data_IF_795222433080
#
_entry.id   IF_795222433080
#
_cell.length_a   1.000
_cell.length_b   1.000
_cell.length_c   1.000
_cell.angle_alpha   90.00
_cell.angle_beta   90.00
_cell.angle_gamma   90.00
#
_symmetry.space_group_name_H-M   'P 1'
#
loop_
_entity.id
_entity.type
_entity.pdbx_description
1 polymer ?
#
# COMPACT_ATOMS: atom_id res chain seq x y z
N UNK A 1 -34.62 -21.84 41.00
CA UNK A 1 -35.05 -21.02 39.62
C UNK A 1 -36.89 -21.03 39.48
N UNK A 2 -37.41 -20.25 39.36
CA UNK A 2 -39.04 -19.88 39.85
C UNK A 2 -39.59 -20.72 38.43
N UNK A 3 -40.77 -21.21 38.63
CA UNK A 3 -42.00 -22.36 38.07
C UNK A 3 -42.08 -20.93 37.01
N UNK A 4 -42.50 -19.50 37.76
CA UNK A 4 -42.68 -18.57 36.50
C UNK A 4 -42.13 -18.48 34.93
N UNK A 5 -40.87 -18.50 34.97
CA UNK A 5 -39.81 -18.91 33.93
C UNK A 5 -39.96 -19.69 33.08
N UNK A 6 -40.26 -20.35 33.44
CA UNK A 6 -40.90 -21.92 32.55
C UNK A 6 -41.77 -22.09 31.61
N UNK A 7 -42.98 -21.37 32.59
CA UNK A 7 -44.38 -20.80 31.59
C UNK A 7 -44.23 -19.79 30.82
N UNK A 8 -43.34 -18.60 30.99
CA UNK A 8 -42.29 -18.00 29.84
C UNK A 8 -42.12 -18.39 28.97
N UNK A 9 -41.58 -19.16 29.35
CA UNK A 9 -40.43 -20.03 27.86
C UNK A 9 -41.42 -20.77 26.85
N UNK A 10 -42.49 -21.69 27.94
CA UNK A 10 -43.34 -22.72 27.43
C UNK A 10 -44.13 -21.56 25.96
N UNK A 11 -44.50 -20.56 26.77
CA UNK A 11 -45.33 -19.72 25.81
C UNK A 11 -44.37 -19.08 24.77
N UNK A 12 -43.08 -18.70 24.24
CA UNK A 12 -42.19 -18.64 23.31
C UNK A 12 -41.95 -19.37 22.12
N UNK A 13 -42.31 -20.87 22.56
CA UNK A 13 -42.14 -21.99 22.26
C UNK A 13 -43.24 -22.54 21.09
N UNK A 14 -44.19 -22.19 21.48
CA UNK A 14 -45.81 -22.09 20.80
C UNK A 14 -45.87 -21.48 19.45
N UNK A 15 -45.19 -20.48 19.76
CA UNK A 15 -45.12 -19.38 18.06
C UNK A 15 -44.46 -20.20 16.94
N UNK A 16 -43.60 -21.20 17.37
CA UNK A 16 -42.90 -21.57 16.13
C UNK A 16 -43.47 -22.25 15.06
N UNK A 17 -44.58 -21.96 14.49
CA UNK A 17 -44.93 -23.08 12.96
C UNK A 17 -44.05 -22.17 12.22
N UNK A 18 -43.44 -23.59 11.69
CA UNK A 18 -42.51 -23.22 10.33
C UNK A 18 -43.00 -23.18 9.33
N UNK A 19 -43.34 -21.63 9.09
CA UNK A 19 -43.88 -20.78 7.76
C UNK A 19 -42.51 -21.60 6.94
N UNK A 20 -42.47 -22.80 6.75
CA UNK A 20 -41.63 -22.88 5.08
C UNK A 20 -41.62 -21.49 4.56
N UNK A 21 -40.42 -20.90 4.49
CA UNK A 21 -40.14 -19.77 3.73
C UNK A 21 -40.37 -19.71 2.52
N UNK A 22 -41.60 -19.56 1.90
CA UNK A 22 -41.73 -19.10 0.33
C UNK A 22 -40.28 -18.41 -0.67
N UNK A 23 -39.45 -19.74 -0.82
CA UNK A 23 -38.14 -19.52 -2.05
C UNK A 23 -39.08 -18.13 -2.79
N UNK A 24 -38.18 -16.97 -2.34
CA UNK A 24 -38.66 -16.00 -3.41
C UNK A 24 -37.64 -16.54 -4.59
N UNK A 25 -39.05 -16.44 -6.23
CA UNK A 25 -37.65 -16.66 -7.18
C UNK A 25 -36.77 -15.84 -7.34
N UNK A 26 -35.14 -16.69 -7.15
CA UNK A 26 -34.51 -15.95 -7.51
C UNK A 26 -34.11 -15.43 -9.01
N UNK A 27 -33.95 -14.26 -9.01
CA UNK A 27 -34.37 -13.19 -10.14
C UNK A 27 -32.85 -13.95 -10.55
N UNK A 28 -32.81 -14.75 -12.33
CA UNK A 28 -32.49 -14.69 -13.00
C UNK A 28 -31.88 -13.65 -13.74
N UNK A 29 -30.72 -12.41 -13.06
CA UNK A 29 -30.17 -11.30 -13.55
C UNK A 29 -29.84 -11.50 -15.37
N UNK A 30 -30.95 -11.32 -16.20
CA UNK A 30 -30.33 -11.01 -17.82
C UNK A 30 -29.13 -10.30 -17.13
N UNK A 31 -28.30 -10.80 -18.20
CA UNK A 31 -26.57 -10.19 -18.53
C UNK A 31 -25.86 -9.86 -17.64
N UNK A 32 -25.75 -10.74 -16.51
CA UNK A 32 -24.53 -11.06 -15.78
C UNK A 32 -23.26 -11.83 -16.43
N UNK A 33 -21.98 -11.48 -16.30
CA UNK A 33 -21.53 -12.37 -17.16
C UNK A 33 -21.07 -13.76 -17.25
N UNK A 34 -21.07 -14.77 -17.61
CA UNK A 34 -21.20 -16.01 -17.36
C UNK A 34 -20.50 -16.85 -15.87
N UNK A 35 -21.24 -17.16 -14.95
CA UNK A 35 -20.66 -17.92 -13.89
C UNK A 35 -21.41 -18.92 -13.62
N UNK A 36 -20.74 -19.82 -12.76
CA UNK A 36 -21.55 -20.75 -11.59
C UNK A 36 -21.89 -20.64 -10.19
N UNK A 37 -22.93 -21.45 -10.11
CA UNK A 37 -23.33 -21.63 -8.69
C UNK A 37 -21.99 -22.57 -8.33
N UNK A 38 -21.69 -22.38 -7.02
CA UNK A 38 -20.87 -23.09 -5.88
C UNK A 38 -21.98 -23.42 -4.58
N UNK A 39 -22.63 -24.67 -4.74
CA UNK A 39 -22.59 -25.27 -3.04
C UNK A 39 -21.71 -25.51 -2.28
N UNK A 40 -21.99 -24.59 -0.78
CA UNK A 40 -21.58 -24.86 0.57
C UNK A 40 -22.44 -24.71 1.25
N UNK A 41 -21.81 -25.52 2.57
CA UNK A 41 -22.92 -26.19 4.12
C UNK A 41 -23.09 -24.56 4.18
N UNK A 42 -23.73 -23.39 3.36
CA UNK A 42 -24.34 -21.98 4.09
C UNK A 42 -24.91 -21.49 3.07
N UNK A 43 -25.33 -22.40 1.78
CA UNK A 43 -25.89 -21.82 0.71
C UNK A 43 -25.03 -21.77 -0.70
N UNK A 44 -25.76 -21.52 -1.83
CA UNK A 44 -25.30 -21.36 -3.17
C UNK A 44 -24.88 -19.77 -3.22
N UNK A 45 -23.26 -19.73 -3.49
CA UNK A 45 -22.44 -18.56 -4.32
C UNK A 45 -22.35 -18.62 -5.59
N UNK A 46 -22.77 -17.37 -6.26
CA UNK A 46 -22.42 -17.31 -7.54
C UNK A 46 -20.95 -16.89 -7.64
N UNK A 47 -20.57 -17.85 -8.86
CA UNK A 47 -18.83 -17.08 -8.94
C UNK A 47 -18.60 -17.15 -10.62
N UNK A 48 -17.84 -16.50 -10.65
CA UNK A 48 -17.55 -16.10 -12.10
C UNK A 48 -15.53 -16.72 -12.08
N UNK A 49 -15.04 -17.34 -12.81
CA UNK A 49 -13.88 -17.67 -13.27
C UNK A 49 -13.47 -17.37 -14.52
N UNK A 50 -12.52 -16.37 -14.61
CA UNK A 50 -11.75 -16.22 -16.05
C UNK A 50 -10.11 -16.51 -15.80
N UNK A 51 -9.69 -17.48 -17.08
CA UNK A 51 -8.52 -17.94 -16.82
C UNK A 51 -7.81 -17.36 -17.88
N UNK A 52 -6.36 -16.61 -17.61
CA UNK A 52 -5.52 -15.79 -18.04
C UNK A 52 -4.29 -16.13 -18.14
N UNK A 53 -3.92 -16.37 -19.52
CA UNK A 53 -2.45 -17.31 -20.03
C UNK A 53 -1.30 -16.39 -19.26
N UNK A 54 -0.52 -17.05 -18.99
CA UNK A 54 0.51 -16.09 -18.40
C UNK A 54 1.58 -15.34 -18.88
N UNK A 55 1.08 -15.32 -20.17
CA UNK A 55 1.90 -14.29 -21.15
C UNK A 55 0.79 -12.98 -22.02
N UNK A 56 -0.44 -13.15 -20.64
CA UNK A 56 -1.29 -11.99 -20.66
C UNK A 56 -1.04 -10.87 -20.51
N UNK A 57 -0.51 -9.72 -21.52
CA UNK A 57 -0.03 -8.31 -20.99
C UNK A 57 -1.23 -7.61 -20.27
N UNK A 58 -1.05 -6.86 -19.57
CA UNK A 58 -1.66 -5.97 -18.67
C UNK A 58 -1.11 -4.40 -18.61
N UNK A 59 -1.13 -3.64 -19.44
CA UNK A 59 -0.59 -2.26 -20.02
C UNK A 59 0.86 -3.27 -20.57
N UNK A 60 1.55 -2.39 -20.00
CA UNK A 60 3.03 -2.81 -20.47
C UNK A 60 3.79 -4.26 -20.12
N UNK A 61 3.01 -5.06 -18.86
CA UNK A 61 3.77 -5.41 -18.32
C UNK A 61 2.53 -7.30 -18.82
N UNK A 62 3.32 -8.47 -18.88
CA UNK A 62 2.78 -10.10 -19.00
C UNK A 62 2.55 -9.86 -17.17
N UNK A 63 1.60 -10.82 -16.67
CA UNK A 63 1.49 -11.44 -15.68
C UNK A 63 2.35 -12.10 -15.14
N UNK A 64 3.08 -13.17 -15.76
CA UNK A 64 4.62 -13.92 -15.18
C UNK A 64 5.72 -13.46 -14.95
N UNK A 65 5.90 -11.98 -15.54
CA UNK A 65 7.01 -11.03 -14.80
C UNK A 65 7.14 -11.07 -13.23
N UNK A 66 6.05 -10.77 -12.53
CA UNK A 66 6.15 -11.01 -11.22
C UNK A 66 7.00 -12.38 -10.38
N UNK A 67 6.47 -13.29 -11.18
CA UNK A 67 7.01 -14.69 -10.87
C UNK A 67 8.56 -14.94 -10.67
N UNK A 68 9.27 -14.06 -11.50
CA UNK A 68 10.70 -13.50 -11.63
C UNK A 68 11.33 -13.01 -10.73
N UNK A 69 10.43 -12.36 -9.47
CA UNK A 69 11.06 -11.78 -8.41
C UNK A 69 11.43 -12.61 -7.14
N UNK A 70 11.98 -12.59 -6.34
CA UNK A 70 12.06 -13.21 -5.15
C UNK A 70 11.46 -12.45 -4.07
N UNK A 71 11.03 -13.51 -3.26
CA UNK A 71 10.27 -12.91 -1.77
C UNK A 71 10.90 -11.81 -1.10
N UNK A 72 11.69 -12.35 -0.94
CA UNK A 72 13.03 -11.03 -0.16
C UNK A 72 12.76 -9.41 -0.77
N UNK A 73 12.52 -9.35 -1.93
CA UNK A 73 12.53 -8.12 -2.31
C UNK A 73 11.06 -7.57 -2.04
N UNK A 74 10.08 -7.99 -2.34
CA UNK A 74 8.60 -7.85 -1.71
C UNK A 74 8.82 -7.44 -0.21
N UNK A 75 8.94 -7.99 0.73
CA UNK A 75 9.73 -7.78 1.74
C UNK A 75 10.17 -6.67 2.16
N UNK A 76 11.50 -6.76 1.35
CA UNK A 76 11.81 -5.06 1.60
C UNK A 76 11.08 -3.38 1.23
N UNK A 77 10.71 -4.25 0.42
CA UNK A 77 9.64 -3.07 -0.45
C UNK A 77 8.02 -2.59 0.24
N UNK A 78 7.71 -3.62 1.35
CA UNK A 78 6.56 -3.87 1.80
C UNK A 78 7.16 -3.27 3.40
N UNK A 79 8.16 -3.99 3.82
CA UNK A 79 8.71 -3.48 5.00
C UNK A 79 7.98 -4.88 5.95
N UNK A 80 7.80 -5.69 5.26
CA UNK A 80 7.33 -7.13 6.24
C UNK A 80 8.04 -8.68 5.65
N UNK A 81 8.79 -8.71 6.85
CA UNK A 81 10.00 -9.91 6.74
C UNK A 81 9.07 -10.78 6.30
N UNK A 82 7.76 -11.36 7.00
CA UNK A 82 7.17 -12.73 6.95
C UNK A 82 7.13 -12.90 5.13
N UNK A 83 6.80 -11.91 4.02
CA UNK A 83 7.05 -12.21 3.04
C UNK A 83 8.44 -13.06 2.33
N UNK A 84 9.37 -12.71 3.08
CA UNK A 84 10.97 -13.51 2.48
C UNK A 84 10.41 -15.23 2.57
N UNK A 85 10.22 -15.79 3.71
CA UNK A 85 9.31 -17.10 3.73
C UNK A 85 8.09 -17.87 2.61
N UNK A 86 7.64 -16.84 1.61
CA UNK A 86 6.31 -17.11 1.22
C UNK A 86 6.90 -17.37 -0.32
N UNK A 87 6.29 -18.01 -1.66
CA UNK A 87 6.52 -17.87 -2.82
C UNK A 87 5.27 -17.25 -3.25
N UNK A 88 6.07 -16.25 -4.07
CA UNK A 88 4.99 -15.48 -5.29
C UNK A 88 4.03 -16.30 -5.99
N UNK A 89 4.00 -17.55 -6.32
CA UNK A 89 3.25 -18.17 -7.40
C UNK A 89 2.16 -18.56 -5.92
N UNK A 90 2.21 -18.48 -4.74
CA UNK A 90 1.36 -19.07 -3.79
C UNK A 90 0.57 -17.80 -3.26
N UNK A 91 0.47 -16.36 -3.64
CA UNK A 91 0.59 -15.17 -3.27
C UNK A 91 -1.32 -14.90 -4.12
N UNK A 92 -1.70 -14.16 -3.20
CA UNK A 92 -3.49 -13.77 -3.81
C UNK A 92 -3.68 -12.34 -4.01
N UNK A 93 -3.99 -11.84 -5.13
CA UNK A 93 -4.04 -10.69 -5.75
C UNK A 93 -5.37 -10.21 -5.27
N UNK A 94 -6.09 -9.21 -4.64
CA UNK A 94 -7.21 -9.26 -3.71
C UNK A 94 -7.84 -7.78 -4.14
N UNK A 95 -8.81 -7.47 -4.65
CA UNK A 95 -9.79 -6.35 -4.41
C UNK A 95 -11.35 -6.43 -4.08
N UNK A 96 -11.95 -5.84 -3.38
CA UNK A 96 -13.34 -5.94 -2.91
C UNK A 96 -14.32 -4.55 -3.90
N UNK A 97 -15.21 -4.82 -3.93
CA UNK A 97 -16.14 -3.80 -4.23
C UNK A 97 -17.31 -3.75 -2.78
N UNK A 98 -17.54 -2.93 -1.95
CA UNK A 98 -18.70 -2.56 -0.98
C UNK A 98 -19.96 -2.06 -1.09
N UNK A 99 -20.41 -1.93 -0.19
CA UNK A 99 -21.78 -1.38 -0.23
C UNK A 99 -21.68 0.39 0.86
N UNK A 100 -20.24 0.22 1.06
CA UNK A 100 -20.16 1.87 1.68
C UNK A 100 -18.10 1.98 2.02
N UNK A 101 -18.47 3.21 2.33
CA UNK A 101 -16.56 3.94 1.82
C UNK A 101 -15.99 3.21 3.87
N UNK A 102 -17.04 3.87 4.41
CA UNK A 102 -16.78 4.01 5.95
C UNK A 102 -16.22 2.43 6.79
N UNK A 103 -16.67 1.10 6.04
CA UNK A 103 -16.12 0.05 6.99
C UNK A 103 -16.76 -0.40 8.10
N UNK A 104 -18.15 0.46 8.27
CA UNK A 104 -18.23 0.07 9.62
C UNK A 104 -19.60 -1.83 9.44
N UNK A 105 -20.00 -2.38 10.65
CA UNK A 105 -20.42 -3.17 10.96
C UNK A 105 -21.48 -3.61 9.97
N UNK A 106 -22.26 -2.49 8.98
CA UNK A 106 -23.10 -2.85 7.85
C UNK A 106 -22.28 -2.94 6.79
N UNK A 107 -21.36 -2.60 6.57
CA UNK A 107 -20.31 -2.34 4.95
C UNK A 107 -20.82 -4.23 4.39
N UNK A 108 -21.09 -4.35 3.66
CA UNK A 108 -21.12 -5.72 2.32
C UNK A 108 -20.16 -5.67 1.54
N UNK A 109 -18.86 -6.66 1.13
CA UNK A 109 -18.16 -6.75 0.23
C UNK A 109 -19.39 -7.56 -0.61
N UNK A 110 -19.74 -6.83 -1.59
CA UNK A 110 -20.73 -7.67 -2.54
C UNK A 110 -20.07 -8.15 -3.81
N UNK A 111 -18.80 -8.00 -3.94
CA UNK A 111 -18.14 -8.30 -5.42
C UNK A 111 -16.67 -8.21 -4.55
N UNK A 112 -15.99 -9.76 -4.37
CA UNK A 112 -14.87 -9.88 -4.10
C UNK A 112 -13.92 -10.92 -4.99
N UNK A 113 -13.02 -10.02 -5.55
CA UNK A 113 -12.30 -10.72 -6.43
C UNK A 113 -10.48 -11.01 -6.05
N UNK A 114 -10.46 -12.14 -6.27
CA UNK A 114 -9.47 -13.19 -5.80
C UNK A 114 -8.53 -13.59 -7.21
N UNK A 115 -7.38 -13.21 -7.40
CA UNK A 115 -6.08 -13.31 -8.45
C UNK A 115 -5.46 -14.57 -7.77
N UNK A 116 -5.03 -15.47 -8.17
CA UNK A 116 -3.88 -16.80 -7.95
C UNK A 116 -3.27 -16.95 -9.03
N UNK A 117 -2.02 -17.81 -8.78
CA UNK A 117 -1.51 -18.47 -10.28
C UNK A 117 -1.58 -19.79 -9.95
N UNK A 118 -2.22 -20.40 -11.17
CA UNK A 118 -2.37 -21.81 -11.02
C UNK A 118 -1.33 -22.51 -11.97
N UNK A 119 -1.60 -23.91 -12.19
CA UNK A 119 -0.76 -24.54 -13.55
C UNK A 119 -1.02 -24.29 -14.78
N UNK A 120 -0.37 -23.38 -15.49
CA UNK A 120 -0.50 -23.35 -16.85
C UNK A 120 -1.09 -21.45 -16.76
N UNK A 121 -1.41 -20.60 -15.78
CA UNK A 121 -1.87 -19.28 -15.81
C UNK A 121 -2.20 -18.84 -14.64
N UNK A 122 -2.80 -17.59 -14.59
CA UNK A 122 -3.34 -17.16 -13.71
C UNK A 122 -4.90 -17.11 -13.62
N UNK A 123 -5.87 -17.33 -12.59
CA UNK A 123 -7.06 -17.67 -12.31
C UNK A 123 -7.24 -16.36 -11.87
N UNK A 124 -8.35 -15.65 -12.48
CA UNK A 124 -9.11 -14.47 -11.78
C UNK A 124 -10.57 -15.00 -11.17
N UNK A 125 -10.56 -14.90 -9.63
CA UNK A 125 -12.43 -15.78 -9.21
C UNK A 125 -12.70 -13.95 -8.93
N UNK A 126 -14.18 -14.01 -8.80
CA UNK A 126 -15.38 -13.04 -8.73
C UNK A 126 -16.44 -13.72 -8.02
N UNK A 127 -16.83 -13.23 -6.61
CA UNK A 127 -18.15 -13.74 -5.96
C UNK A 127 -18.88 -12.64 -6.14
N UNK A 128 -19.66 -12.92 -6.28
CA UNK A 128 -20.77 -11.24 -7.00
C UNK A 128 -22.07 -11.73 -6.15
N UNK A 129 -22.23 -11.14 -5.21
CA UNK A 129 -23.59 -11.32 -4.70
C UNK A 129 -24.60 -10.64 -4.84
N UNK A 130 -25.52 -11.87 -5.73
CA UNK A 130 -26.92 -11.60 -6.60
C UNK A 130 -27.68 -11.35 -5.57
N UNK A 131 -28.11 -11.69 -4.81
CA UNK A 131 -28.58 -10.96 -3.35
C UNK A 131 -27.67 -11.23 -2.01
N UNK A 132 -27.90 -10.42 -0.67
CA UNK A 132 -27.29 -10.32 0.20
C UNK A 132 -27.17 -12.08 1.02
N UNK A 133 -28.29 -12.71 0.42
CA UNK A 133 -27.84 -14.06 1.50
C UNK A 133 -27.54 -14.50 1.07
N UNK A 134 -26.45 -14.38 -0.10
CA UNK A 134 -25.68 -15.49 -0.45
C UNK A 134 -24.16 -14.93 -0.15
N UNK A 135 -24.34 -14.57 0.86
CA UNK A 135 -22.60 -13.51 1.32
C UNK A 135 -22.20 -15.14 2.18
N UNK A 136 -22.90 -15.76 3.11
CA UNK A 136 -21.91 -16.42 4.03
C UNK A 136 -21.66 -17.65 2.94
N UNK A 137 -22.13 -18.00 1.71
CA UNK A 137 -21.81 -19.01 1.01
C UNK A 137 -20.26 -18.37 0.21
N UNK A 138 -20.48 -17.12 -0.22
CA UNK A 138 -19.04 -16.56 -0.73
C UNK A 138 -18.29 -16.64 -0.24
N UNK A 139 -18.12 -16.24 1.05
CA UNK A 139 -17.19 -15.70 2.46
C UNK A 139 -16.19 -17.27 2.34
N UNK A 140 -17.55 -18.55 3.03
CA UNK A 140 -17.02 -19.98 2.94
C UNK A 140 -16.22 -20.52 1.42
N UNK A 141 -16.54 -20.03 0.68
CA UNK A 141 -16.14 -20.21 -0.49
C UNK A 141 -14.52 -19.76 -0.63
N UNK A 142 -14.64 -18.24 -0.66
CA UNK A 142 -13.41 -17.76 -0.49
C UNK A 142 -12.55 -17.97 0.30
N UNK A 143 -12.77 -18.63 1.89
CA UNK A 143 -11.61 -19.17 2.64
C UNK A 143 -10.95 -20.23 2.22
N UNK A 144 -11.72 -21.31 1.59
CA UNK A 144 -11.28 -22.27 0.83
C UNK A 144 -10.34 -22.05 -0.41
N UNK A 145 -10.41 -21.09 -1.23
CA UNK A 145 -9.83 -20.65 -2.24
C UNK A 145 -8.58 -20.07 -1.43
N UNK A 146 -8.21 -19.30 -0.33
CA UNK A 146 -7.42 -18.58 0.24
C UNK A 146 -6.50 -19.54 1.02
N UNK A 147 -7.21 -21.01 0.54
CA UNK A 147 -5.93 -22.14 1.66
C UNK A 147 -4.70 -22.53 0.43
N UNK A 148 -3.61 -22.13 1.79
CA UNK A 148 -2.53 -22.67 0.71
C UNK A 148 -1.80 -20.98 0.28
N UNK A 149 -2.89 -19.64 0.24
CA UNK A 149 -2.16 -18.86 0.09
C UNK A 149 -0.72 -18.53 1.21
N UNK A 150 0.28 -18.01 0.66
CA UNK A 150 1.37 -17.95 1.77
C UNK A 150 1.64 -15.82 1.49
N UNK A 151 0.86 -15.23 1.02
CA UNK A 151 1.17 -13.76 1.14
C UNK A 151 -0.09 -13.11 -0.15
N UNK A 152 -0.04 -11.86 0.82
CA UNK A 152 -1.27 -11.33 -0.24
C UNK A 152 -1.02 -10.01 -0.70
N UNK A 153 -1.65 -9.83 -1.69
CA UNK A 153 -1.18 -8.42 -2.55
C UNK A 153 -2.69 -7.66 -2.37
N UNK A 154 -2.59 -6.37 -2.55
CA UNK A 154 -3.90 -5.60 -2.47
C UNK A 154 -3.42 -4.21 -2.56
N UNK A 155 -4.26 -3.05 -3.00
CA UNK A 155 -4.14 -1.73 -3.24
C UNK A 155 -4.97 -0.98 -2.02
N UNK A 156 -4.37 -0.56 -0.53
CA UNK A 156 -4.96 -0.06 0.16
C UNK A 156 -5.79 -1.03 0.99
N UNK A 157 -5.67 -2.37 0.92
CA UNK A 157 -6.44 -3.16 1.30
C UNK A 157 -6.14 -3.54 2.89
N UNK A 158 -4.96 -3.03 3.50
CA UNK A 158 -4.58 -3.54 4.90
C UNK A 158 -5.35 -2.55 5.54
N UNK A 159 -5.96 -1.01 5.04
CA UNK A 159 -6.98 -0.37 6.16
C UNK A 159 -8.44 -0.41 5.51
N UNK A 160 -8.66 -0.95 4.27
CA UNK A 160 -9.68 -1.27 3.74
C UNK A 160 -10.53 -2.80 3.68
N UNK A 161 -10.43 -3.61 2.71
CA UNK A 161 -10.21 -4.67 2.07
C UNK A 161 -10.05 -5.65 3.36
N UNK A 162 -9.09 -6.08 3.50
CA UNK A 162 -9.00 -7.37 4.86
C UNK A 162 -9.79 -6.91 6.09
N UNK A 163 -9.94 -5.17 6.20
CA UNK A 163 -11.08 -5.44 7.70
C UNK A 163 -12.22 -5.72 7.54
N UNK A 164 -12.55 -5.13 6.19
CA UNK A 164 -13.87 -5.21 6.32
C UNK A 164 -14.38 -6.98 6.13
N UNK A 165 -13.21 -7.39 5.23
CA UNK A 165 -13.50 -9.22 5.14
C UNK A 165 -13.21 -9.82 6.55
N UNK A 166 -12.49 -9.51 7.35
CA UNK A 166 -12.34 -10.07 8.67
C UNK A 166 -13.42 -9.84 9.51
N UNK A 167 -14.04 -8.54 9.32
CA UNK A 167 -15.60 -8.33 9.92
C UNK A 167 -16.62 -8.85 9.68
N UNK A 168 -16.71 -9.16 7.70
CA UNK A 168 -17.71 -10.40 7.81
C UNK A 168 -17.80 -11.63 7.66
N UNK A 169 -16.46 -12.18 7.74
CA UNK A 169 -16.28 -13.65 8.83
C UNK A 169 -16.61 -13.78 9.86
N UNK A 170 -16.46 -12.75 10.91
CA UNK A 170 -16.63 -12.79 12.42
C UNK A 170 -18.74 -13.01 11.97
N UNK A 171 -19.10 -12.12 11.62
CA UNK A 171 -20.90 -11.87 11.46
C UNK A 171 -21.48 -12.71 10.64
N UNK A 172 -21.49 -12.85 9.65
CA UNK A 172 -21.82 -14.10 8.90
C UNK A 172 -21.41 -15.66 8.63
N UNK A 173 -20.02 -15.82 9.42
CA UNK A 173 -19.79 -17.29 9.64
C UNK A 173 -19.39 -17.46 11.25
N UNK A 174 -19.11 -16.52 11.66
CA UNK A 174 -18.78 -16.81 13.23
C UNK A 174 -17.17 -17.08 13.54
N UNK A 175 -16.31 -17.09 12.43
CA UNK A 175 -15.20 -16.77 12.17
C UNK A 175 -14.21 -16.12 12.73
N UNK A 176 -13.49 -15.86 13.27
CA UNK A 176 -12.96 -14.80 13.80
C UNK A 176 -11.12 -14.93 12.92
N UNK A 177 -11.54 -15.25 11.76
CA UNK A 177 -9.89 -15.43 10.85
C UNK A 177 -9.39 -13.94 11.13
N UNK A 178 -8.23 -14.18 11.00
CA UNK A 178 -7.40 -12.85 10.94
C UNK A 178 -6.45 -12.93 9.56
N UNK A 179 -7.13 -12.24 8.23
CA UNK A 179 -6.63 -12.25 7.30
C UNK A 179 -5.71 -11.18 7.04
N UNK A 180 -5.48 -10.37 7.79
CA UNK A 180 -3.98 -9.66 7.94
C UNK A 180 -2.99 -10.02 8.98
N UNK A 181 -3.36 -11.49 9.03
CA UNK A 181 -1.87 -12.26 9.77
C UNK A 181 -1.40 -12.70 8.74
N UNK A 182 -1.71 -12.74 7.14
CA UNK A 182 -0.79 -13.19 5.92
C UNK A 182 0.00 -12.25 5.91
N UNK A 183 1.67 -12.65 5.65
CA UNK A 183 2.28 -11.64 4.62
C UNK A 183 1.96 -10.77 3.85
N UNK A 184 1.78 -9.49 3.63
CA UNK A 184 1.26 -8.40 2.82
C UNK A 184 1.69 -7.26 2.08
N UNK A 185 1.85 -7.28 1.02
CA UNK A 185 2.02 -6.41 -0.20
C UNK A 185 1.26 -5.75 -0.23
N UNK A 186 0.72 -4.37 0.20
CA UNK A 186 -0.05 -3.74 0.06
C UNK A 186 0.65 -2.06 -0.84
N UNK A 187 -0.31 -2.14 -2.22
CA UNK A 187 0.94 -1.70 -2.89
C UNK A 187 0.96 -0.21 -3.03
N UNK A 188 -0.51 0.39 -2.29
CA UNK A 188 -0.34 1.83 -2.33
C UNK A 188 0.52 2.64 -1.55
N UNK A 189 1.57 1.94 -0.51
CA UNK A 189 2.78 2.85 0.45
C UNK A 189 3.99 2.69 -0.42
N UNK A 190 4.06 1.47 -1.17
CA UNK A 190 5.44 1.57 -2.21
C UNK A 190 4.68 2.66 -3.42
N UNK A 191 4.17 2.55 -4.34
CA UNK A 191 3.59 3.09 -4.82
C UNK A 191 3.86 4.96 -4.73
N UNK A 192 2.80 5.33 -3.90
CA UNK A 192 3.59 6.75 -3.35
C UNK A 192 4.61 6.94 -2.96
N UNK A 193 5.94 5.98 -2.43
CA UNK A 193 6.69 6.13 -1.86
C UNK A 193 7.92 6.61 -3.36
N UNK A 194 7.07 5.80 -4.73
CA UNK A 194 7.66 6.25 -5.91
C UNK A 194 7.49 7.73 -6.51
N UNK A 195 6.00 7.57 -6.50
CA UNK A 195 5.59 8.30 -7.60
C UNK A 195 4.64 9.75 -6.51
N UNK A 196 4.59 9.35 -5.26
CA UNK A 196 3.61 10.33 -5.06
C UNK A 196 4.46 12.30 -5.26
N UNK A 197 5.67 12.35 -5.17
CA UNK A 197 6.23 13.43 -5.96
C UNK A 197 6.20 13.88 -7.24
N UNK A 198 5.96 13.22 -8.44
CA UNK A 198 5.34 13.22 -10.08
C UNK A 198 4.45 12.97 -10.58
N UNK A 199 3.83 12.33 -9.40
CA UNK A 199 2.28 11.73 -10.40
C UNK A 199 1.16 13.69 -9.42
N UNK A 200 0.40 13.39 -9.84
CA UNK A 200 -1.35 14.46 -9.22
C UNK A 200 -1.79 13.86 -8.25
N UNK A 201 -1.83 12.40 -8.49
CA UNK A 201 -1.92 11.25 -7.40
C UNK A 201 -1.87 9.71 -7.38
N UNK A 202 -2.10 9.08 -6.28
CA UNK A 202 -1.09 7.41 -5.99
C UNK A 202 -2.29 6.39 -6.20
N UNK A 203 -3.82 7.10 -6.98
CA UNK A 203 -5.14 6.21 -6.88
C UNK A 203 -5.05 5.01 -7.93
N UNK A 204 -5.20 4.02 -7.92
CA UNK A 204 -4.81 2.80 -8.91
C UNK A 204 -5.53 3.35 -10.23
N UNK A 205 -6.31 3.96 -10.73
CA UNK A 205 -6.61 4.46 -12.20
C UNK A 205 -5.48 5.23 -12.49
N UNK A 206 -4.87 6.10 -11.76
CA UNK A 206 -3.97 7.36 -12.51
C UNK A 206 -2.49 6.26 -12.66
N UNK A 207 -2.06 5.35 -11.45
CA UNK A 207 -1.17 4.29 -11.70
C UNK A 207 -1.42 3.33 -13.07
N UNK A 208 -2.32 3.10 -13.42
CA UNK A 208 -3.13 2.19 -14.34
C UNK A 208 -2.68 2.77 -15.57
N UNK A 209 -2.71 4.22 -15.96
CA UNK A 209 -2.92 5.33 -17.17
C UNK A 209 -0.95 5.77 -17.38
N UNK A 210 -0.72 5.87 -16.39
CA UNK A 210 0.47 6.51 -15.80
C UNK A 210 1.88 5.68 -15.66
N UNK A 211 1.47 4.63 -15.18
CA UNK A 211 2.90 3.55 -14.97
C UNK A 211 2.49 2.34 -15.43
N UNK A 212 1.35 1.91 -15.71
CA UNK A 212 1.23 0.64 -16.61
C UNK A 212 0.81 0.89 -18.10
N UNK A 213 0.20 2.01 -18.22
CA UNK A 213 -0.08 2.24 -19.90
C UNK A 213 -1.54 1.56 -19.97
N UNK A 214 -2.49 1.15 -19.28
CA UNK A 214 -3.64 0.36 -19.21
C UNK A 214 -4.71 0.98 -20.02
N UNK A 215 -4.93 0.19 -21.00
CA UNK A 215 -5.94 0.70 -22.36
C UNK A 215 -7.63 0.01 -21.37
N UNK A 216 -8.36 0.63 -20.38
CA UNK A 216 -9.29 0.24 -20.25
C UNK A 216 -10.48 -0.01 -21.08
N UNK A 217 -11.08 -0.71 -21.86
CA UNK A 217 -12.17 -1.10 -22.82
C UNK A 217 -13.62 -0.09 -22.78
N UNK A 218 -14.13 -0.52 -21.15
CA UNK A 218 -15.05 0.14 -20.89
C UNK A 218 -14.53 1.55 -20.25
N UNK A 219 -15.79 2.63 -19.83
CA UNK A 219 -15.76 3.98 -19.16
C UNK A 219 -15.49 3.22 -17.98
N UNK A 220 -14.58 4.14 -17.31
CA UNK A 220 -14.24 4.26 -16.10
C UNK A 220 -15.15 4.58 -14.83
N UNK A 221 -15.75 3.71 -14.05
CA UNK A 221 -17.11 3.70 -13.30
C UNK A 221 -16.40 4.32 -12.19
N UNK A 222 -16.62 5.67 -11.38
CA UNK A 222 -15.84 6.53 -10.47
C UNK A 222 -16.57 5.23 -9.19
N UNK A 223 -15.46 4.91 -8.55
CA UNK A 223 -15.59 4.12 -7.56
C UNK A 223 -16.62 4.53 -6.32
N UNK A 224 -17.29 6.12 -6.52
CA UNK A 224 -18.29 6.65 -4.74
C UNK A 224 -19.32 5.91 -5.48
N UNK A 225 -19.51 5.95 -7.10
CA UNK A 225 -20.63 5.43 -7.43
C UNK A 225 -21.23 3.59 -7.35
N UNK A 226 -20.12 3.21 -7.28
CA UNK A 226 -20.47 1.71 -7.28
C UNK A 226 -21.50 1.41 -6.08
N UNK A 227 -21.42 1.43 -5.23
CA UNK A 227 -22.22 1.40 -4.03
C UNK A 227 -23.75 1.75 -4.33
N UNK A 228 -23.92 2.71 -5.05
CA UNK A 228 -25.43 2.85 -5.77
C UNK A 228 -25.89 2.34 -6.32
N UNK A 229 -24.91 1.72 -7.42
CA UNK A 229 -25.26 0.67 -9.27
C UNK A 229 -25.48 -0.39 -8.37
N UNK A 230 -24.92 -0.43 -7.07
CA UNK A 230 -25.56 -2.20 -6.62
C UNK A 230 -27.00 -2.23 -5.82
N UNK A 231 -27.34 -1.38 -5.23
CA UNK A 231 -28.63 -1.31 -4.75
C UNK A 231 -29.50 -0.83 -5.81
N UNK A 232 -29.55 -0.33 -6.58
CA UNK A 232 -30.13 -0.10 -7.67
C UNK A 232 -30.29 -1.51 -8.25
N UNK A 233 -29.23 -2.50 -8.71
CA UNK A 233 -29.44 -3.50 -9.15
C UNK A 233 -30.34 -4.50 -8.21
N UNK A 234 -30.11 -4.40 -6.80
CA UNK A 234 -31.08 -4.86 -6.56
C UNK A 234 -32.43 -4.35 -6.15
N UNK A 235 -32.72 -3.58 -5.82
CA UNK A 235 -34.37 -3.11 -6.65
C UNK A 235 -34.52 -3.47 -7.97
N UNK A 236 -34.07 -2.99 -9.04
CA UNK A 236 -34.53 -3.15 -10.24
C UNK A 236 -34.46 -5.01 -10.82
N UNK A 237 -33.34 -5.60 -10.57
CA UNK A 237 -32.98 -6.65 -10.96
C UNK A 237 -32.22 -6.31 -12.53
N UNK A 238 -31.81 -5.11 -13.04
CA UNK A 238 -31.54 -4.98 -13.75
C UNK A 238 -29.65 -4.93 -13.77
N UNK A 239 -28.81 -5.84 -14.09
CA UNK A 239 -27.39 -6.06 -13.89
C UNK A 239 -26.48 -5.22 -14.62
N UNK A 240 -26.98 -4.43 -15.47
CA UNK A 240 -26.38 -3.59 -16.94
C UNK A 240 -24.72 -2.75 -16.20
N UNK A 241 -25.27 -2.14 -15.07
CA UNK A 241 -24.41 -2.23 -14.40
C UNK A 241 -23.21 -2.21 -13.74
N UNK A 242 -23.46 -3.68 -13.43
CA UNK A 242 -22.93 -4.91 -12.45
C UNK A 242 -22.02 -5.52 -13.29
N UNK A 243 -22.24 -5.63 -14.59
CA UNK A 243 -21.21 -6.42 -15.69
C UNK A 243 -20.47 -5.41 -15.74
N UNK A 244 -20.14 -3.92 -15.34
CA UNK A 244 -19.41 -2.82 -15.38
C UNK A 244 -17.98 -3.08 -14.74
N UNK A 245 -19.12 -2.50 -13.51
CA UNK A 245 -18.34 -3.06 -11.81
C UNK A 245 -17.28 -4.45 -12.05
N UNK A 246 -17.85 -5.65 -12.25
CA UNK A 246 -17.15 -6.71 -12.18
C UNK A 246 -16.07 -6.48 -13.33
N UNK A 247 -16.49 -6.39 -14.55
CA UNK A 247 -15.24 -5.70 -15.23
C UNK A 247 -13.87 -4.91 -14.33
N UNK A 248 -14.60 -3.76 -14.54
CA UNK A 248 -13.73 -2.84 -13.01
C UNK A 248 -12.82 -3.40 -12.19
N UNK A 249 -13.11 -4.61 -10.98
CA UNK A 249 -12.70 -5.40 -10.06
C UNK A 249 -11.88 -6.64 -11.20
N UNK A 250 -11.98 -6.82 -12.29
CA UNK A 250 -11.41 -7.93 -12.58
C UNK A 250 -10.00 -7.15 -13.26
N UNK A 251 -9.90 -5.87 -13.53
CA UNK A 251 -9.28 -5.29 -14.33
C UNK A 251 -8.36 -4.20 -13.19
N UNK A 252 -8.81 -3.89 -12.20
CA UNK A 252 -8.18 -3.94 -10.75
C UNK A 252 -7.33 -5.14 -9.81
N UNK A 253 -7.76 -5.94 -10.56
CA UNK A 253 -6.80 -7.19 -9.62
C UNK A 253 -5.80 -7.30 -10.52
N UNK A 254 -5.83 -7.60 -11.93
CA UNK A 254 -4.81 -7.46 -13.73
C UNK A 254 -3.88 -6.64 -13.09
N UNK A 255 -4.23 -5.49 -12.44
CA UNK A 255 -3.05 -4.27 -12.51
C UNK A 255 -2.57 -4.26 -11.11
N UNK A 256 -2.96 -5.33 -9.88
CA UNK A 256 -2.42 -5.61 -8.77
C UNK A 256 -0.71 -6.08 -9.43
N UNK A 257 -0.88 -6.84 -10.35
CA UNK A 257 -0.31 -8.27 -10.54
C UNK A 257 0.98 -7.06 -11.51
N UNK A 258 0.58 -6.39 -12.45
CA UNK A 258 1.09 -5.45 -12.71
C UNK A 258 1.66 -4.27 -12.23
N UNK A 259 1.39 -3.80 -11.58
CA UNK A 259 1.99 -2.79 -10.68
C UNK A 259 2.73 -3.80 -9.31
N UNK A 260 3.10 -4.91 -9.36
CA UNK A 260 4.09 -5.66 -8.15
C UNK A 260 5.11 -5.77 -9.19
N UNK A 261 5.22 -6.59 -10.63
CA UNK A 261 5.89 -6.20 -11.18
C UNK A 261 7.25 -4.92 -11.45
N UNK A 262 5.82 -3.95 -12.20
CA UNK A 262 6.92 -2.69 -12.12
C UNK A 262 7.81 -2.30 -10.86
N UNK A 263 7.08 -2.41 -9.31
CA UNK A 263 8.00 -1.64 -8.59
C UNK A 263 8.61 -2.26 -7.75
N UNK A 264 8.57 -4.07 -8.15
CA UNK A 264 9.49 -4.80 -7.96
C UNK A 264 10.94 -4.71 -8.73
N UNK A 265 10.67 -4.74 -9.71
CA UNK A 265 11.41 -3.98 -11.34
C UNK A 265 12.38 -2.81 -11.02
N UNK A 266 11.59 -1.74 -10.41
CA UNK A 266 12.36 -0.52 -9.84
C UNK A 266 13.69 -0.96 -8.80
N UNK A 267 13.37 -1.36 -7.41
CA UNK A 267 13.81 -1.98 -6.71
C UNK A 267 15.03 -3.13 -7.30
N UNK A 268 14.87 -3.82 -7.89
CA UNK A 268 16.18 -5.05 -8.25
C UNK A 268 17.35 -4.29 -9.66
N UNK A 269 17.04 -2.85 -10.08
CA UNK A 269 17.43 -2.31 -10.69
C UNK A 269 18.76 -2.42 -10.26
N UNK A 270 20.30 -2.87 -11.06
CA UNK A 270 21.36 -2.60 -10.70
C UNK A 270 22.12 -1.36 -10.47
N UNK A 271 21.64 -0.46 -11.78
CA UNK A 271 21.65 0.84 -11.95
C UNK A 271 20.71 2.16 -11.77
N UNK A 272 20.71 2.94 -10.81
CA UNK A 272 19.63 3.74 -10.34
C UNK A 272 19.71 4.75 -11.50
N UNK A 273 20.75 4.96 -12.43
CA UNK A 273 20.49 6.20 -12.93
C UNK A 273 19.35 6.38 -14.03
N UNK A 274 19.16 5.51 -14.41
CA UNK A 274 17.60 4.74 -15.85
C UNK A 274 16.66 5.34 -14.59
N UNK A 275 16.63 5.62 -13.70
CA UNK A 275 15.24 5.87 -12.69
C UNK A 275 15.08 7.55 -12.37
N UNK A 276 14.21 7.95 -12.31
CA UNK A 276 14.06 9.37 -12.08
C UNK A 276 14.26 9.82 -10.79
N UNK A 277 14.66 10.95 -10.54
CA UNK A 277 15.58 11.35 -8.86
C UNK A 277 14.20 10.83 -8.22
N UNK A 278 12.74 10.94 -8.23
CA UNK A 278 11.65 10.49 -6.91
C UNK A 278 12.02 9.30 -6.66
N UNK A 279 12.34 8.19 -7.90
CA UNK A 279 12.33 6.97 -7.71
C UNK A 279 13.62 6.43 -7.51
N UNK A 280 14.62 6.97 -7.92
CA UNK A 280 15.92 6.86 -7.00
C UNK A 280 15.87 6.64 -5.76
N UNK A 281 15.50 7.40 -5.48
CA UNK A 281 15.30 8.59 -3.72
C UNK A 281 14.40 7.25 -3.31
N UNK A 282 13.42 6.78 -3.17
CA UNK A 282 12.85 5.76 -2.77
C UNK A 282 13.16 4.78 -2.84
N UNK A 283 13.66 3.92 -3.85
CA UNK A 283 15.02 2.95 -4.21
C UNK A 283 16.17 3.00 -2.91
N UNK A 284 16.80 3.80 -2.72
CA UNK A 284 17.83 4.26 -1.99
C UNK A 284 17.38 4.15 -0.73
N UNK A 285 16.19 4.67 -0.57
CA UNK A 285 15.73 4.23 1.06
C UNK A 285 15.37 2.55 1.43
N UNK A 286 14.52 2.43 0.31
CA UNK A 286 14.56 0.56 0.71
C UNK A 286 15.87 0.09 0.89
N UNK A 287 16.96 -0.06 0.04
CA UNK A 287 18.36 -0.73 0.26
C UNK A 287 18.41 -0.08 1.85
N UNK A 288 18.79 1.06 2.66
CA UNK A 288 19.17 1.63 3.26
C UNK A 288 18.28 0.83 4.50
N UNK A 289 16.63 0.96 4.29
CA UNK A 289 16.21 -0.32 5.29
C UNK A 289 16.67 -1.53 5.49
N UNK A 290 16.84 -2.04 4.17
CA UNK A 290 17.63 -3.26 4.16
C UNK A 290 19.07 -3.58 4.82
N UNK A 291 19.35 -2.32 4.85
CA UNK A 291 21.14 -2.50 5.46
C UNK A 291 21.83 -2.71 4.04
N UNK A 292 21.52 -2.49 2.78
CA UNK A 292 22.56 -2.43 1.69
C UNK A 292 22.72 -1.27 1.46
N UNK A 293 24.07 -1.03 2.16
CA UNK A 293 24.39 0.67 2.22
C UNK A 293 25.44 1.00 0.71
N UNK A 294 25.86 0.26 0.36
CA UNK A 294 26.49 0.12 -0.80
C UNK A 294 25.70 0.97 -2.14
N UNK A 295 24.45 -0.37 -2.08
CA UNK A 295 23.41 0.07 -3.20
C UNK A 295 22.74 1.10 -2.74
N UNK A 296 22.55 1.63 -1.44
CA UNK A 296 21.74 2.93 -1.32
C UNK A 296 22.07 4.09 -1.15
N UNK A 297 23.95 3.93 -1.03
CA UNK A 297 24.97 5.34 -1.57
C UNK A 297 24.34 5.22 -3.15
N UNK A 298 24.85 4.40 -4.05
CA UNK A 298 24.75 4.69 -5.30
C UNK A 298 23.15 5.01 -5.98
N UNK A 299 22.17 5.02 -5.22
CA UNK A 299 20.85 5.37 -5.45
C UNK A 299 20.56 6.14 -4.78
N UNK A 300 20.97 6.98 -4.18
CA UNK A 300 20.56 8.22 -3.48
C UNK A 300 21.81 9.18 -4.33
N UNK A 301 22.76 8.93 -5.14
CA UNK A 301 23.71 9.13 -5.71
C UNK A 301 22.74 9.72 -6.95
N UNK A 302 22.01 8.87 -7.50
CA UNK A 302 21.42 8.98 -8.55
C UNK A 302 20.25 10.04 -8.66
N UNK A 303 19.62 9.64 -7.71
CA UNK A 303 18.35 10.36 -6.92
C UNK A 303 19.30 12.25 -6.96
N UNK A 304 20.26 12.63 -6.14
CA UNK A 304 20.98 13.61 -6.36
C UNK A 304 20.69 14.03 -7.82
N UNK A 305 21.40 13.14 -8.79
CA UNK A 305 21.53 13.58 -10.24
C UNK A 305 20.58 13.67 -10.68
N UNK A 306 19.13 13.29 -10.54
CA UNK A 306 18.44 13.06 -11.54
C UNK A 306 16.93 14.06 -10.69
N UNK A 307 17.33 14.50 -9.62
CA UNK A 307 16.31 15.52 -9.19
C UNK A 307 15.76 16.21 -10.02
N UNK A 308 14.26 16.27 -10.55
CA UNK A 308 14.01 18.06 -11.18
C UNK A 308 13.81 19.10 -10.96
N UNK A 309 13.93 18.73 -9.16
CA UNK A 309 13.46 20.28 -8.25
C UNK A 309 14.75 20.50 -7.20
N UNK A 310 14.84 21.77 -6.63
CA UNK A 310 15.59 22.04 -5.35
C UNK A 310 15.59 20.85 -4.52
N UNK A 311 13.48 21.15 -4.12
CA UNK A 311 12.98 20.48 -2.92
C UNK A 311 13.74 18.59 -3.01
N UNK A 312 13.33 18.11 -3.95
CA UNK A 312 13.72 16.88 -4.16
C UNK A 312 15.60 16.32 -3.62
N UNK A 313 16.12 17.49 -4.65
CA UNK A 313 17.41 17.07 -4.40
C UNK A 313 18.19 17.72 -3.17
N UNK A 314 17.72 18.43 -2.26
CA UNK A 314 18.43 18.53 -0.94
C UNK A 314 17.39 17.58 -0.17
N UNK A 315 16.19 16.88 -0.47
CA UNK A 315 15.87 15.96 0.25
C UNK A 315 16.91 14.27 0.55
N UNK A 316 17.07 14.41 -1.01
CA UNK A 316 17.95 12.94 -1.34
C UNK A 316 19.41 13.57 -0.47
N UNK A 317 20.13 14.41 -0.98
CA UNK A 317 21.16 15.10 0.07
C UNK A 317 21.19 14.84 1.28
N UNK A 318 20.36 15.14 1.76
CA UNK A 318 19.88 14.96 2.84
C UNK A 318 20.67 13.37 3.64
N UNK A 319 19.00 12.85 3.12
CA UNK A 319 19.65 11.30 3.04
C UNK A 319 21.28 10.58 2.69
N UNK A 320 21.72 10.86 1.76
CA UNK A 320 23.25 10.50 1.67
C UNK A 320 23.73 11.15 2.22
N UNK A 321 23.92 12.37 2.78
CA UNK A 321 24.90 12.83 4.37
C UNK A 321 24.64 11.97 5.19
N UNK A 322 23.15 11.70 5.59
CA UNK A 322 22.99 10.95 6.67
C UNK A 322 23.66 9.50 6.93
N UNK A 323 23.46 8.76 5.73
CA UNK A 323 24.21 7.54 5.50
C UNK A 323 25.96 7.25 5.61
N UNK A 324 26.04 8.53 4.93
CA UNK A 324 27.82 8.85 4.98
C UNK A 324 28.02 8.86 6.29
N UNK A 325 27.57 9.72 6.97
CA UNK A 325 27.70 9.90 8.68
C UNK A 325 27.31 8.61 9.59
N UNK A 326 26.31 7.78 9.12
CA UNK A 326 26.17 7.05 9.46
C UNK A 326 27.08 5.99 9.51
N UNK A 327 28.21 5.44 8.83
CA UNK A 327 29.24 4.50 8.09
C UNK A 327 30.57 5.40 8.40
N UNK A 328 30.42 6.46 9.81
CA UNK A 328 31.71 7.25 9.96
C UNK A 328 32.53 7.65 8.47
N UNK A 329 31.47 7.85 7.39
CA UNK A 329 32.49 9.13 6.09
C UNK A 329 32.22 9.92 6.30
N UNK A 330 32.65 10.93 7.56
CA UNK A 330 32.18 11.98 7.29
C UNK A 330 33.17 13.38 6.55
N UNK A 331 33.76 12.89 6.18
CA UNK A 331 34.92 14.02 4.94
C UNK A 331 33.94 13.71 3.84
N UNK A 332 33.41 12.51 3.69
CA UNK A 332 32.45 12.52 1.90
C UNK A 332 31.33 12.81 2.18
N UNK A 333 30.85 12.99 3.35
CA UNK A 333 29.29 13.75 3.79
C UNK A 333 29.52 15.07 3.55
N UNK A 334 30.89 16.17 3.67
CA UNK A 334 30.60 17.76 3.63
C UNK A 334 30.35 17.94 2.45
N UNK A 335 30.36 17.58 1.16
CA UNK A 335 29.95 18.15 -0.50
C UNK A 335 28.23 18.21 -0.31
N UNK A 336 28.06 16.81 0.27
CA UNK A 336 26.31 16.86 0.28
C UNK A 336 25.46 18.03 1.45
N UNK A 337 26.50 18.23 2.74
CA UNK A 337 25.95 19.05 3.51
C UNK A 337 26.33 20.57 3.09
N UNK A 338 27.39 21.20 2.24
CA UNK A 338 27.32 22.31 1.62
C UNK A 338 26.14 22.62 0.59
N UNK A 339 25.92 20.98 -0.54
CA UNK A 339 25.19 21.32 -1.25
C UNK A 339 23.69 21.64 -0.67
N UNK A 340 23.41 20.61 0.22
CA UNK A 340 21.98 21.05 0.56
C UNK A 340 21.96 22.31 1.68
N UNK A 341 22.89 22.92 2.45
CA UNK A 341 22.61 24.47 2.86
C UNK A 341 22.19 25.21 1.69
N UNK A 342 22.85 25.17 0.81
CA UNK A 342 23.03 26.13 -0.58
C UNK A 342 21.25 26.24 -0.90
N UNK A 343 20.94 24.69 -1.17
CA UNK A 343 19.27 24.45 -1.60
C UNK A 343 18.26 24.46 -0.42
N UNK A 344 18.18 24.47 0.30
CA UNK A 344 17.61 24.74 1.29
C UNK A 344 18.35 25.94 3.04
N UNK A 345 18.27 26.60 2.56
CA UNK A 345 19.05 28.10 3.48
C UNK A 345 17.72 28.87 4.76
N UNK A 346 16.56 27.82 4.86
CA UNK A 346 15.66 27.51 5.69
C UNK A 346 15.89 26.28 6.58
N UNK A 347 16.52 25.67 6.62
CA UNK A 347 17.29 24.53 7.14
C UNK A 347 18.37 24.04 8.29
N UNK A 348 18.10 24.70 8.92
CA UNK A 348 19.17 24.57 9.73
C UNK A 348 20.38 23.52 10.35
N UNK A 349 19.43 22.11 9.70
CA UNK A 349 20.29 21.12 9.96
C UNK A 349 21.94 20.81 9.16
N UNK A 350 21.97 21.13 8.14
CA UNK A 350 23.33 20.83 7.43
C UNK A 350 24.17 22.07 8.05
N UNK A 351 23.54 23.03 8.65
CA UNK A 351 24.72 24.23 9.08
C UNK A 351 25.06 23.63 10.59
N UNK A 352 23.99 22.66 11.24
CA UNK A 352 24.49 22.04 12.70
C UNK A 352 25.76 20.95 11.96
N UNK A 353 25.42 20.49 10.90
CA UNK A 353 26.14 19.13 10.50
C UNK A 353 27.79 19.68 10.25
N UNK A 354 27.96 20.80 9.28
CA UNK A 354 29.10 21.25 9.07
C UNK A 354 29.99 21.81 10.30
N UNK A 355 28.99 22.39 11.47
CA UNK A 355 29.61 23.28 12.63
C UNK A 355 30.54 21.86 13.31
N UNK A 356 29.54 20.62 13.70
CA UNK A 356 29.86 19.49 13.95
C UNK A 356 31.27 18.81 13.22
N UNK A 357 31.65 18.54 11.97
CA UNK A 357 32.61 18.42 11.21
C UNK A 357 33.88 18.80 11.58
N UNK A 358 33.48 20.45 11.47
CA UNK A 358 34.22 21.51 11.53
C UNK A 358 35.36 21.73 12.98
N UNK A 359 34.75 21.25 13.68
CA UNK A 359 34.68 21.10 14.95
C UNK A 359 35.53 19.44 15.18
N UNK A 360 34.96 18.40 14.97
CA UNK A 360 35.52 17.36 15.38
C UNK A 360 36.40 16.56 14.77
N UNK A 361 36.18 16.91 13.29
CA UNK A 361 36.99 16.34 11.90
C UNK A 361 38.50 17.23 11.52
N UNK A 362 37.60 18.27 11.22
CA UNK A 362 38.87 19.38 10.11
C UNK A 362 39.23 20.02 11.36
N UNK A 363 39.36 19.78 12.55
CA UNK A 363 39.92 20.63 13.92
C UNK A 363 39.73 22.29 13.73
N UNK A 364 39.06 23.15 12.88
CA UNK A 364 38.96 24.29 12.42
C UNK A 364 37.69 24.87 13.29
N UNK A 365 38.07 25.82 14.75
CA UNK A 365 36.98 26.08 15.64
C UNK A 365 36.49 27.32 15.03
N UNK A 366 37.21 27.81 14.23
CA UNK A 366 36.71 29.24 13.52
C UNK A 366 35.59 28.96 12.74
N UNK A 367 35.71 27.83 11.69
CA UNK A 367 34.99 27.51 10.76
C UNK A 367 33.46 26.59 11.20
N UNK A 368 34.00 26.22 12.29
CA UNK A 368 32.41 25.35 13.55
C UNK A 368 32.27 26.53 13.88
N UNK A 369 32.83 27.27 14.29
CA UNK A 369 32.00 29.21 15.36
C UNK A 369 30.78 29.53 13.69
N UNK A 370 31.46 29.73 12.61
CA UNK A 370 31.07 30.25 11.41
C UNK A 370 29.48 29.59 11.17
N UNK A 371 29.72 28.46 10.98
CA UNK A 371 28.69 27.12 10.87
C UNK A 371 27.11 27.12 11.68
N UNK A 372 28.45 27.07 13.71
CA UNK A 372 26.80 27.44 14.48
C UNK A 372 26.26 28.55 13.94
N UNK A 373 26.81 29.80 13.75
CA UNK A 373 26.03 31.18 14.01
C UNK A 373 24.87 31.05 12.58
N UNK A 374 25.43 30.53 11.30
CA UNK A 374 24.64 30.37 10.66
C UNK A 374 23.54 29.39 10.85
N UNK A 375 23.42 28.44 11.44
CA UNK A 375 22.21 27.75 12.15
C UNK A 375 21.34 28.32 13.31
N UNK A 376 22.12 29.55 14.25
CA UNK A 376 21.47 30.15 14.72
C UNK A 376 20.69 31.27 14.64
N UNK A 377 21.12 31.89 13.20
CA UNK A 377 20.40 33.05 12.40
C UNK A 377 19.04 32.08 11.70
N UNK A 378 19.09 30.95 10.88
CA UNK A 378 18.03 30.52 10.64
C UNK A 378 17.07 29.65 11.49
N UNK A 379 17.43 29.64 12.66
CA UNK A 379 16.48 29.41 13.57
C UNK A 379 15.80 30.35 14.38
N UNK A 380 16.56 31.62 14.06
CA UNK A 380 15.92 32.69 14.94
C UNK A 380 14.74 33.53 13.81
N UNK A 381 14.53 33.03 12.66
CA UNK A 381 13.90 33.12 11.66
C UNK A 381 12.44 32.48 11.36
N UNK A 382 12.31 31.50 12.66
CA UNK A 382 11.17 30.46 12.74
C UNK A 382 10.21 30.85 13.36
N UNK A 383 9.36 30.75 12.97
CA UNK A 383 8.22 30.80 14.63
C UNK A 383 8.04 30.46 15.58
N UNK A 384 7.45 31.29 16.39
CA UNK A 384 7.98 31.04 17.88
C UNK A 384 7.03 30.36 18.84
N UNK A 385 7.64 29.03 19.21
CA UNK A 385 7.23 27.85 19.60
C UNK A 385 8.71 26.68 20.35
N UNK A 386 8.19 25.85 20.78
CA UNK A 386 8.70 25.15 21.29
C UNK A 386 10.12 24.47 21.01
N UNK A 387 9.79 24.50 19.16
CA UNK A 387 11.05 23.89 18.68
C UNK A 387 11.70 24.55 18.56
N UNK A 388 11.82 25.96 18.17
CA UNK A 388 12.72 26.78 18.16
C UNK A 388 13.75 27.24 19.12
N UNK A 389 13.41 27.33 20.15
CA UNK A 389 13.43 27.17 21.43
C UNK A 389 14.46 26.43 22.07
N UNK A 390 13.96 24.94 21.73
CA UNK A 390 14.67 23.98 21.80
C UNK A 390 16.79 23.88 20.96
N UNK A 391 15.98 24.30 19.53
CA UNK A 391 17.06 24.23 19.00
C UNK A 391 17.76 25.46 18.83
N UNK A 392 17.80 26.61 19.85
CA UNK A 392 18.11 27.52 19.99
C UNK A 392 19.02 27.45 21.18
N UNK A 393 18.83 26.85 21.80
CA UNK A 393 19.55 26.37 22.82
C UNK A 393 20.48 24.72 22.85
N UNK A 394 20.14 24.54 22.00
CA UNK A 394 21.38 23.38 21.44
C UNK A 394 22.66 24.18 20.45
N UNK A 395 22.30 25.08 19.51
CA UNK A 395 23.16 25.83 18.95
C UNK A 395 23.82 26.77 19.88
N UNK A 396 23.62 27.47 20.73
CA UNK A 396 23.90 28.34 21.21
C UNK A 396 24.89 28.05 22.55
N UNK A 397 24.38 26.50 23.24
CA UNK A 397 25.19 25.73 24.12
C UNK A 397 26.40 24.93 23.36
N UNK A 398 26.55 25.17 21.73
CA UNK A 398 27.61 24.67 21.04
C UNK A 398 28.32 26.12 20.89
N UNK A 399 28.19 27.33 20.33
CA UNK A 399 28.37 28.29 20.59
C UNK A 399 29.39 28.69 21.52
N UNK A 400 28.75 28.37 22.55
CA UNK A 400 29.85 28.92 23.77
C UNK A 400 30.54 28.09 24.20
N UNK A 401 30.47 26.31 24.03
CA UNK A 401 31.47 25.48 24.20
C UNK A 401 33.10 25.96 23.38
N UNK A 402 32.14 26.47 21.97
CA UNK A 402 33.51 26.34 21.04
C UNK A 402 33.91 28.47 21.21
N UNK A 403 33.07 28.96 21.64
CA UNK A 403 34.09 30.52 22.25
C UNK A 403 35.57 30.17 23.75
N UNK A 404 35.26 29.30 24.55
CA UNK A 404 35.49 28.80 25.17
C UNK A 404 36.67 27.90 24.86
N UNK A 405 36.75 27.16 24.03
CA UNK A 405 37.56 26.54 22.87
C UNK A 405 38.96 27.48 22.30
N UNK A 406 38.48 28.50 21.58
CA UNK A 406 39.19 29.39 20.65
C UNK A 406 40.00 30.57 21.88
N UNK A 407 39.27 30.63 23.00
CA UNK A 407 40.07 31.29 24.13
C UNK A 407 40.87 30.92 24.73
N UNK A 408 41.13 29.41 24.84
CA UNK A 408 41.70 28.47 25.42
C UNK A 408 43.09 27.77 24.47
#
# INVERSE_FOLDING_TARGET
MSSDLRRRLERLDRGRSRTQARARPRRRALDLPPGEEVETTEGLAFRIDTHYPLEYRHGQSSLEEVLSYAPGLAAEVAGDAHLEGSRVQRWGFMDIETTGLSGGAGTLGFLIGLGTFQKGGFNLRQYFLRDPEEEAAALRSLRSDLEGVEGIVTFNGRRFDLPVLESRYTIALRDRWKLSALPHLDLLYPARRLWSKTLVNCRLSTLERQVLQVKRTQEDVPGELIPGMYLDYLRTGDASDMVRVIYHNAIDILSLVGLSSVILSRHRLPDPTGLSGAEALAVARWHAAAGRFPEAETAYQAAVGGAPNRGLRSEALKHLAGLLKRQNRRPEALPAWEEWHRLAPDDPSPCIELAMYYEWEARSLAEAQRWAKAALKVVEGWPNGWRREQQTAEVEHRLHRLRRKLTN
#
